data_IF_136842472512
#
_entry.id   IF_136842472512
#
_cell.length_a   1.000
_cell.length_b   1.000
_cell.length_c   1.000
_cell.angle_alpha   90.00
_cell.angle_beta   90.00
_cell.angle_gamma   90.00
#
_symmetry.space_group_name_H-M   'P 1'
#
loop_
_entity.id
_entity.type
_entity.pdbx_description
1 polymer ?
#
# COMPACT_ATOMS: atom_id res chain seq x y z
N UNK A 1 4.12 49.14 6.17
CA UNK A 1 5.58 48.70 5.72
C UNK A 1 5.29 47.24 5.22
N UNK A 2 5.19 46.54 4.31
CA UNK A 2 5.33 45.68 3.85
C UNK A 2 5.24 44.10 4.67
N UNK A 3 4.15 43.57 4.30
CA UNK A 3 3.45 42.31 4.71
C UNK A 3 4.78 40.86 4.36
N UNK A 4 4.84 40.77 5.50
CA UNK A 4 6.04 39.56 5.14
C UNK A 4 5.17 38.45 4.81
N UNK A 5 5.01 38.43 3.40
CA UNK A 5 3.91 37.41 2.60
C UNK A 5 5.21 35.97 2.61
N UNK A 6 4.63 35.55 3.50
CA UNK A 6 4.99 33.78 4.04
C UNK A 6 3.78 33.59 4.08
N UNK A 7 3.24 32.51 2.99
CA UNK A 7 1.85 31.97 2.80
C UNK A 7 2.91 30.94 2.83
N UNK A 8 2.36 30.74 4.84
CA UNK A 8 2.20 29.60 5.28
C UNK A 8 1.17 28.96 6.04
N UNK A 9 1.04 27.86 4.72
CA UNK A 9 -0.24 27.01 5.14
C UNK A 9 -0.69 26.04 6.40
N UNK A 10 -1.18 26.77 6.90
CA UNK A 10 -1.54 26.04 8.23
C UNK A 10 -2.98 25.31 8.57
N UNK A 11 -2.95 24.46 9.22
CA UNK A 11 -3.56 23.31 9.74
C UNK A 11 -5.01 23.84 11.01
N UNK A 12 -6.04 24.24 10.17
CA UNK A 12 -7.13 24.36 11.80
C UNK A 12 -7.29 23.25 12.52
N UNK A 13 -7.33 22.46 12.22
CA UNK A 13 -7.87 20.86 12.83
C UNK A 13 -6.67 20.60 13.89
N UNK A 14 -5.38 20.85 13.75
CA UNK A 14 -4.23 20.54 14.60
C UNK A 14 -2.84 21.42 14.49
N UNK A 15 -3.33 22.57 14.10
CA UNK A 15 -2.27 23.80 14.04
C UNK A 15 -0.99 23.79 13.72
N UNK A 16 -0.53 23.06 13.00
CA UNK A 16 0.74 22.52 12.27
C UNK A 16 0.80 23.46 11.02
N UNK A 17 1.95 24.34 10.94
CA UNK A 17 2.18 24.89 9.83
C UNK A 17 3.35 24.48 9.21
N UNK A 18 3.25 24.38 7.85
CA UNK A 18 3.87 23.89 6.26
C UNK A 18 4.12 25.17 5.60
N UNK A 19 5.02 24.64 4.81
CA UNK A 19 6.04 26.35 3.95
C UNK A 19 5.89 25.81 2.74
N UNK A 20 4.83 24.61 2.47
CA UNK A 20 4.58 24.54 1.01
C UNK A 20 3.06 23.65 0.88
N UNK A 21 2.32 24.08 -0.60
CA UNK A 21 1.42 23.90 -0.50
C UNK A 21 0.94 22.21 -0.42
N UNK A 22 2.15 21.41 -0.91
CA UNK A 22 2.01 20.16 -1.44
C UNK A 22 2.00 19.05 -0.04
N UNK A 23 2.96 19.84 0.75
CA UNK A 23 2.99 19.34 2.21
C UNK A 23 1.38 19.39 3.11
N UNK A 24 1.05 21.12 2.58
CA UNK A 24 0.02 21.05 3.20
C UNK A 24 -1.42 20.47 2.58
N UNK A 25 -1.56 19.96 1.07
CA UNK A 25 -2.58 19.43 0.64
C UNK A 25 -2.27 17.56 1.03
N UNK A 26 -1.63 17.14 1.39
CA UNK A 26 -0.91 15.99 1.82
C UNK A 26 -1.35 15.90 3.37
N UNK A 27 -1.05 17.18 3.80
CA UNK A 27 -1.21 17.08 5.35
C UNK A 27 -2.96 16.65 5.66
N UNK A 28 -3.53 17.83 5.32
CA UNK A 28 -5.25 17.95 5.30
C UNK A 28 -5.79 16.50 4.82
N UNK A 29 -5.02 15.77 3.60
CA UNK A 29 -5.59 14.47 3.49
C UNK A 29 -4.97 13.22 4.68
N UNK A 30 -4.75 13.56 5.42
CA UNK A 30 -4.40 13.08 7.05
C UNK A 30 -5.73 13.30 7.98
N UNK A 31 -6.41 14.28 8.10
CA UNK A 31 -7.15 14.42 8.42
C UNK A 31 -8.67 13.88 8.20
N UNK A 32 -8.69 14.05 6.67
CA UNK A 32 -9.90 13.28 6.05
C UNK A 32 -9.34 11.83 5.95
N UNK A 33 -9.98 10.69 6.52
CA UNK A 33 -9.55 9.32 6.62
C UNK A 33 -10.14 8.47 4.90
N UNK A 34 -9.66 9.64 4.09
CA UNK A 34 -9.68 8.88 2.23
C UNK A 34 -8.33 8.61 2.85
N UNK A 35 -8.42 7.59 2.76
CA UNK A 35 -6.69 7.00 2.25
C UNK A 35 -7.36 6.15 1.19
N UNK A 36 -6.73 7.01 0.19
CA UNK A 36 -6.82 7.09 -0.82
C UNK A 36 -6.33 6.00 -1.93
N UNK A 37 -5.57 4.96 -1.64
CA UNK A 37 -4.80 4.57 -2.21
C UNK A 37 -5.43 2.74 -1.40
N UNK A 38 -6.57 2.01 -1.70
CA UNK A 38 -6.60 0.71 -1.63
C UNK A 38 -6.17 -0.17 -2.04
N UNK A 39 -5.75 -0.85 -1.98
CA UNK A 39 -5.47 -2.84 -2.20
C UNK A 39 -6.45 -2.97 -2.69
N UNK A 40 -6.65 -4.01 -4.02
CA UNK A 40 -7.86 -4.10 -4.55
C UNK A 40 -7.89 -5.92 -4.39
N UNK A 41 -6.61 -6.32 -3.96
CA UNK A 41 -6.30 -7.47 -3.68
C UNK A 41 -6.41 -8.26 -2.17
N UNK A 42 -6.29 -7.20 -1.23
CA UNK A 42 -6.61 -7.37 0.50
C UNK A 42 -7.55 -6.74 0.66
N UNK A 43 -7.68 -5.03 0.08
CA UNK A 43 -8.73 -4.40 1.16
C UNK A 43 -7.62 -3.21 1.71
N UNK A 44 -6.38 -3.42 1.70
CA UNK A 44 -5.13 -2.47 2.41
C UNK A 44 -5.52 -1.35 2.09
N UNK A 45 -5.25 -0.27 2.98
CA UNK A 45 -5.50 0.96 2.63
C UNK A 45 -4.16 1.56 2.47
N UNK A 46 -3.59 2.50 2.09
CA UNK A 46 -2.56 3.09 1.89
C UNK A 46 -2.39 4.76 1.83
N UNK A 47 -1.66 5.82 2.62
CA UNK A 47 -2.09 7.03 2.08
C UNK A 47 -0.71 8.02 1.64
N UNK A 48 -0.11 6.83 0.55
CA UNK A 48 0.50 7.10 -0.30
C UNK A 48 0.19 6.15 -1.69
N UNK A 49 0.84 7.18 -2.93
CA UNK A 49 0.58 6.25 -4.16
C UNK A 49 1.79 4.86 -4.10
N UNK A 50 2.69 5.40 -3.78
CA UNK A 50 4.04 4.71 -4.03
C UNK A 50 3.92 3.55 -2.89
N UNK A 51 3.23 3.88 -1.69
CA UNK A 51 3.18 2.41 -0.89
C UNK A 51 2.53 1.77 -1.13
N UNK A 52 1.55 1.97 -1.99
CA UNK A 52 0.10 1.10 -3.25
C UNK A 52 1.07 0.26 -3.99
N UNK A 53 2.15 1.06 -4.43
CA UNK A 53 2.54 0.31 -5.70
C UNK A 53 3.78 -0.47 -5.39
N UNK A 54 4.71 -0.19 -4.21
CA UNK A 54 5.69 -1.34 -3.64
C UNK A 54 4.83 -2.45 -2.64
N UNK A 55 3.29 -2.19 -2.34
CA UNK A 55 2.44 -3.17 -1.79
C UNK A 55 2.13 -3.71 -2.59
N UNK A 56 1.50 -3.74 -3.79
CA UNK A 56 1.04 -4.48 -4.71
C UNK A 56 2.21 -4.99 -5.62
N UNK A 57 3.48 -4.48 -5.40
CA UNK A 57 4.70 -5.29 -5.59
C UNK A 57 4.75 -6.87 -5.25
N UNK A 58 3.94 -6.29 -3.81
CA UNK A 58 4.21 -7.39 -2.95
C UNK A 58 3.03 -8.72 -3.40
N UNK A 59 1.99 -8.20 -3.78
CA UNK A 59 0.91 -9.52 -4.10
C UNK A 59 1.49 -9.52 -5.65
N UNK A 60 2.13 -9.08 -6.68
CA UNK A 60 3.10 -9.66 -7.39
C UNK A 60 4.46 -10.57 -6.90
N UNK A 61 4.43 -11.02 -5.58
CA UNK A 61 5.02 -12.21 -5.20
C UNK A 61 4.54 -12.75 -6.36
N UNK A 62 6.02 -13.04 -7.37
CA UNK A 62 5.90 -13.49 -8.58
C UNK A 62 6.12 -15.19 -8.59
N UNK A 63 5.00 -15.89 -7.93
CA UNK A 63 4.67 -17.22 -7.41
C UNK A 63 3.70 -17.60 -9.07
N UNK A 64 3.95 -17.50 -9.90
CA UNK A 64 3.50 -18.45 -10.74
C UNK A 64 2.48 -19.74 -10.85
N UNK A 65 3.40 -20.57 -9.43
CA UNK A 65 3.30 -21.70 -9.14
C UNK A 65 1.71 -21.83 -8.34
N UNK A 66 0.59 -21.54 -8.19
CA UNK A 66 -0.32 -21.51 -7.57
C UNK A 66 -0.64 -23.30 -7.33
N UNK A 67 -0.89 -23.69 -6.33
CA UNK A 67 -1.52 -25.03 -5.81
C UNK A 67 -3.10 -25.31 -6.10
N UNK A 68 -3.54 -25.87 -7.09
CA UNK A 68 -5.35 -25.60 -7.39
C UNK A 68 -5.96 -26.51 -5.82
N UNK A 69 -5.18 -27.05 -5.39
CA UNK A 69 -5.51 -27.75 -3.90
C UNK A 69 -6.31 -26.83 -3.05
N UNK A 70 -5.43 -26.58 -2.24
CA UNK A 70 -5.31 -25.41 -1.05
C UNK A 70 -4.99 -23.62 -1.57
N UNK A 71 -4.78 -23.43 -2.99
CA UNK A 71 -4.75 -21.90 -3.38
C UNK A 71 -3.46 -21.37 -3.06
N UNK A 72 -1.87 -21.87 -2.15
CA UNK A 72 -1.09 -22.03 -1.62
C UNK A 72 -0.34 -21.27 -3.11
N UNK A 73 0.73 -19.75 -3.44
CA UNK A 73 1.28 -19.53 -3.93
C UNK A 73 2.62 -19.83 -4.12
N UNK A 74 3.54 -20.28 -4.81
CA UNK A 74 5.17 -20.86 -4.70
C UNK A 74 5.69 -19.93 -5.73
N UNK A 75 7.02 -19.40 -5.51
CA UNK A 75 8.27 -18.53 -6.23
C UNK A 75 8.57 -19.49 -7.35
N UNK A 76 8.46 -21.11 -7.04
CA UNK A 76 9.11 -21.92 -7.76
C UNK A 76 8.42 -23.26 -7.75
N UNK A 77 8.41 -24.06 -9.05
CA UNK A 77 7.93 -25.08 -9.18
C UNK A 77 8.10 -26.27 -8.61
N UNK A 78 9.55 -26.25 -8.16
CA UNK A 78 9.77 -27.15 -7.09
C UNK A 78 9.15 -27.27 -5.89
N UNK A 79 9.08 -26.24 -5.35
CA UNK A 79 8.19 -25.64 -3.77
C UNK A 79 7.11 -25.78 -4.23
N UNK A 80 6.63 -25.93 -5.20
CA UNK A 80 4.69 -26.30 -5.60
C UNK A 80 4.59 -27.89 -5.56
N UNK A 81 5.52 -28.54 -6.20
CA UNK A 81 5.56 -30.08 -6.37
C UNK A 81 5.86 -31.07 -5.18
N UNK A 82 6.80 -30.27 -4.01
CA UNK A 82 7.28 -30.78 -2.98
C UNK A 82 5.97 -30.42 -2.08
N UNK A 83 4.91 -29.51 -1.87
CA UNK A 83 4.73 -29.22 -1.40
C UNK A 83 2.68 -29.29 -1.77
N UNK A 84 2.79 -30.04 -3.08
CA UNK A 84 1.73 -30.60 -3.63
C UNK A 84 1.85 -32.89 -2.95
N UNK A 85 3.35 -33.28 -3.51
CA UNK A 85 3.76 -34.30 -2.71
C UNK A 85 3.51 -34.67 -0.99
N UNK A 86 3.43 -33.68 -0.48
CA UNK A 86 3.73 -33.58 0.76
C UNK A 86 2.37 -33.33 1.88
N UNK A 87 1.39 -32.29 0.98
CA UNK A 87 0.42 -32.12 1.77
C UNK A 87 -0.80 -32.35 1.10
N UNK A 88 -0.87 -32.82 -0.17
CA UNK A 88 -1.91 -33.55 -0.84
C UNK A 88 -1.70 -34.33 -2.05
N UNK A 89 -1.42 -35.32 -0.92
CA UNK A 89 -0.70 -36.73 -1.52
C UNK A 89 -2.19 -37.45 -1.74
N UNK A 90 -2.45 -37.48 -3.23
CA UNK A 90 -3.31 -38.13 -3.33
C UNK A 90 -3.13 -39.88 -3.14
N UNK A 91 -4.14 -40.25 -2.86
CA UNK A 91 -3.54 -41.88 -2.24
C UNK A 91 -3.75 -42.72 -3.55
#
# INVERSE_FOLDING_TARGET
MYIHERSDYFCTECTKTFKSEDGFKRHTLTHTEKKRFLCDVCGKTFKENHKLDAHMASHKDDRPHVCDICGKAYKHAQHLRRHIKKDHREQ
#
